data_IF_685901579459
#
_entry.id   IF_685901579459
#
_cell.length_a   1.000
_cell.length_b   1.000
_cell.length_c   1.000
_cell.angle_alpha   90.00
_cell.angle_beta   90.00
_cell.angle_gamma   90.00
#
_symmetry.space_group_name_H-M   'P 1'
#
loop_
_entity.id
_entity.type
_entity.pdbx_description
1 polymer ?
#
# COMPACT_ATOMS: atom_id res chain seq x y z
N UNK A 1 13.25 -5.98 -5.20
CA UNK A 1 11.54 -6.16 -4.18
C UNK A 1 12.01 -6.33 -2.94
N UNK A 2 12.36 -7.18 -2.41
CA UNK A 2 12.88 -7.50 -1.40
C UNK A 2 13.63 -5.92 -0.28
N UNK A 3 14.25 -5.76 -0.94
CA UNK A 3 14.90 -4.13 -0.41
C UNK A 3 14.06 -2.98 -0.02
N UNK A 4 12.89 -2.94 -0.77
CA UNK A 4 11.70 -2.03 -0.96
C UNK A 4 10.91 -1.81 0.42
N UNK A 5 11.08 -3.59 1.18
CA UNK A 5 11.11 -3.89 2.01
C UNK A 5 11.69 -3.64 3.24
N UNK A 6 12.48 -3.25 3.52
CA UNK A 6 14.05 -2.89 4.41
C UNK A 6 12.91 -2.14 5.34
N UNK A 7 13.55 -2.24 6.62
CA UNK A 7 13.57 -0.97 7.38
C UNK A 7 11.26 -0.93 7.68
N UNK A 8 10.43 -1.22 6.75
CA UNK A 8 9.30 -1.24 6.90
C UNK A 8 8.29 -2.17 7.89
N UNK A 9 7.58 -1.63 8.11
CA UNK A 9 6.69 -2.91 8.94
C UNK A 9 5.66 -2.60 7.86
N UNK A 10 4.97 -4.21 7.51
CA UNK A 10 3.88 -4.13 6.30
C UNK A 10 3.11 -4.76 7.28
N UNK A 11 1.62 -4.67 6.61
CA UNK A 11 0.78 -4.95 7.82
C UNK A 11 -0.52 -5.30 6.40
N UNK A 12 -0.27 -6.48 6.30
CA UNK A 12 -1.55 -7.42 5.34
C UNK A 12 -3.04 -7.44 5.85
N UNK A 13 -3.85 -6.67 4.86
CA UNK A 13 -5.10 -6.94 5.21
C UNK A 13 -5.71 -7.44 3.98
N UNK A 14 -6.86 -8.13 4.47
CA UNK A 14 -7.41 -9.45 3.93
C UNK A 14 -9.09 -8.84 3.27
N UNK A 15 -9.16 -8.10 1.59
CA UNK A 15 -10.28 -7.32 1.72
C UNK A 15 -11.76 -8.43 1.57
N UNK A 16 -11.21 -9.76 1.23
CA UNK A 16 -12.45 -10.85 1.40
C UNK A 16 -12.86 -11.03 2.67
N UNK A 17 -11.96 -10.78 3.73
CA UNK A 17 -12.32 -11.44 5.27
C UNK A 17 -12.73 -9.98 5.87
N UNK A 18 -12.48 -8.97 5.47
CA UNK A 18 -12.48 -7.74 6.18
C UNK A 18 -13.20 -6.60 5.32
N UNK A 19 -13.29 -6.95 4.47
CA UNK A 19 -14.32 -6.02 3.46
C UNK A 19 -13.40 -5.38 2.53
N UNK A 20 -14.09 -4.49 1.31
CA UNK A 20 -13.88 -3.32 0.66
C UNK A 20 -13.23 -1.77 1.31
N UNK A 21 -13.15 -1.89 2.14
CA UNK A 21 -12.97 -0.60 3.14
C UNK A 21 -14.28 -0.21 3.90
N UNK A 22 -13.96 0.83 5.09
CA UNK A 22 -14.54 1.17 5.73
C UNK A 22 -14.82 2.79 5.75
N UNK A 23 -15.54 3.43 5.31
CA UNK A 23 -15.37 5.25 5.13
C UNK A 23 -15.07 5.59 6.73
N UNK A 24 -15.88 5.17 7.46
CA UNK A 24 -15.91 5.56 9.03
C UNK A 24 -14.03 5.36 9.50
N UNK A 25 -13.51 4.56 9.01
CA UNK A 25 -12.04 4.25 9.07
C UNK A 25 -10.98 5.38 8.38
N UNK A 26 -11.78 5.76 7.23
CA UNK A 26 -11.14 6.81 5.92
C UNK A 26 -9.98 5.89 5.17
N UNK A 27 -10.28 4.58 5.12
CA UNK A 27 -9.21 3.64 4.41
C UNK A 27 -10.53 2.98 3.03
N UNK A 28 -10.29 4.38 2.13
CA UNK A 28 -11.07 3.88 0.69
C UNK A 28 -10.10 2.52 0.05
N UNK A 29 -11.19 1.78 -0.49
CA UNK A 29 -9.92 0.85 -1.01
C UNK A 29 -10.60 -0.11 -2.52
N UNK A 30 -10.55 1.20 -3.28
CA UNK A 30 -11.44 1.00 -4.83
C UNK A 30 -10.97 -0.61 -5.63
N UNK A 31 -9.87 -0.90 -5.32
CA UNK A 31 -8.76 -1.89 -6.25
C UNK A 31 -7.53 -2.45 -4.94
N UNK A 32 -7.32 -3.64 -5.44
CA UNK A 32 -5.65 -4.57 -4.67
C UNK A 32 -5.39 -4.49 -6.32
N UNK A 33 -3.88 -4.32 -5.68
CA UNK A 33 -3.24 -4.05 -4.56
C UNK A 33 -3.09 -3.06 -4.44
N UNK A 34 -2.96 -2.29 -3.63
CA UNK A 34 -3.36 -0.84 -3.06
C UNK A 34 -2.61 -0.28 -1.39
N UNK A 35 -1.48 -0.02 -1.24
CA UNK A 35 -0.83 0.42 -0.13
C UNK A 35 -1.10 1.85 0.62
N UNK A 36 -1.11 2.07 1.82
CA UNK A 36 -1.49 3.38 2.40
C UNK A 36 -0.35 3.49 3.56
N UNK A 37 0.09 4.71 3.65
CA UNK A 37 1.13 4.92 5.34
C UNK A 37 0.34 5.23 6.08
N UNK A 38 0.45 4.39 7.35
CA UNK A 38 -0.29 4.72 8.00
C UNK A 38 0.83 5.78 9.51
N UNK A 39 -0.58 6.34 10.31
CA UNK A 39 0.78 6.68 11.62
C UNK A 39 0.95 5.76 12.78
N UNK A 40 1.30 5.97 13.44
CA UNK A 40 1.74 5.53 14.60
C UNK A 40 0.07 5.08 15.46
N UNK A 41 -0.84 5.50 15.41
CA UNK A 41 -2.17 5.00 15.73
C UNK A 41 -2.59 4.39 14.80
N UNK A 42 -2.19 3.97 13.58
CA UNK A 42 -2.78 3.23 12.55
C UNK A 42 -3.49 4.08 11.53
N UNK A 43 -3.67 5.36 11.71
CA UNK A 43 -4.81 6.21 10.45
C UNK A 43 -4.05 6.78 9.60
N UNK A 44 -4.57 6.25 8.09
CA UNK A 44 -3.94 6.87 7.06
C UNK A 44 -3.85 7.80 7.29
N UNK A 45 -2.25 8.40 6.28
CA UNK A 45 -1.68 9.72 6.47
C UNK A 45 -1.90 10.24 5.07
N UNK A 46 -2.35 9.95 4.50
CA UNK A 46 -3.39 10.40 3.56
C UNK A 46 -2.31 10.18 1.99
N UNK A 47 -1.23 9.37 1.94
CA UNK A 47 -0.34 9.23 1.53
C UNK A 47 -0.60 7.68 0.87
N UNK A 48 -0.88 7.50 -0.45
CA UNK A 48 -1.40 6.39 -1.67
C UNK A 48 -0.27 5.67 -2.14
N UNK A 49 -0.32 4.52 -2.68
CA UNK A 49 0.21 3.82 -3.80
C UNK A 49 -0.96 2.80 -4.22
N UNK A 50 -0.93 2.56 -5.40
CA UNK A 50 -1.64 1.38 -6.38
C UNK A 50 -0.94 0.83 -7.49
N UNK A 51 -1.44 0.08 -8.17
CA UNK A 51 -1.59 -0.31 -9.43
C UNK A 51 -1.05 0.09 -10.47
N UNK A 52 -1.76 1.63 -10.31
CA UNK A 52 -1.50 2.20 -11.79
C UNK A 52 -0.01 2.58 -11.41
N UNK A 53 0.74 2.90 -10.31
CA UNK A 53 2.09 3.04 -10.61
C UNK A 53 3.67 2.63 -11.03
N UNK A 54 3.24 1.40 -11.87
CA UNK A 54 4.24 0.30 -12.51
C UNK A 54 3.58 0.10 -13.56
N UNK A 55 2.72 -0.26 -14.25
CA UNK A 55 2.22 -0.65 -15.37
C UNK A 55 2.54 -2.18 -15.19
N UNK A 56 2.87 -3.10 -16.28
CA UNK A 56 3.16 -3.88 -16.07
C UNK A 56 3.36 -4.58 -14.40
N UNK A 57 2.53 -5.89 -14.28
CA UNK A 57 2.60 -6.15 -12.94
C UNK A 57 4.11 -7.70 -13.05
N UNK A 58 5.20 -6.75 -13.23
CA UNK A 58 6.17 -7.55 -12.93
C UNK A 58 7.28 -6.59 -11.95
N UNK A 59 7.88 -7.47 -11.07
CA UNK A 59 9.14 -6.85 -9.82
C UNK A 59 9.56 -6.00 -10.40
N UNK A 60 10.32 -6.06 -11.58
CA UNK A 60 11.59 -4.76 -12.35
C UNK A 60 10.81 -3.21 -12.17
N UNK A 61 9.31 -3.19 -12.47
CA UNK A 61 8.57 -2.17 -12.31
C UNK A 61 8.05 -1.99 -11.51
N UNK A 62 7.51 -2.49 -10.53
CA UNK A 62 7.08 -2.35 -8.77
C UNK A 62 7.68 -2.10 -8.53
N UNK A 63 9.19 -2.30 -8.17
CA UNK A 63 10.29 -2.56 -7.26
C UNK A 63 10.48 -1.18 -6.99
N UNK A 64 10.82 -0.15 -8.19
CA UNK A 64 11.32 1.39 -8.04
C UNK A 64 10.29 2.59 -7.42
N UNK A 65 8.83 2.18 -7.72
CA UNK A 65 7.54 2.89 -7.56
C UNK A 65 7.16 2.99 -5.70
N UNK A 66 7.12 1.41 -5.77
CA UNK A 66 7.19 1.01 -3.83
C UNK A 66 8.11 1.34 -3.15
N UNK A 67 9.88 1.55 -3.63
CA UNK A 67 10.93 1.80 -3.11
C UNK A 67 10.68 3.06 -2.53
N UNK A 68 10.60 3.78 -3.70
CA UNK A 68 10.23 5.42 -3.61
C UNK A 68 9.41 6.05 -2.47
N UNK A 69 8.32 4.84 -2.60
CA UNK A 69 6.72 5.65 -1.67
C UNK A 69 7.22 4.71 -0.35
N UNK A 70 8.08 3.77 0.03
CA UNK A 70 8.22 2.75 0.99
C UNK A 70 9.24 4.23 2.06
N UNK A 71 9.98 4.48 1.45
CA UNK A 71 11.31 5.30 1.71
C UNK A 71 11.32 6.72 2.31
N UNK A 72 10.70 7.67 1.01
CA UNK A 72 10.06 9.32 1.46
C UNK A 72 9.29 9.12 2.18
#
# INVERSE_FOLDING_TARGET
>A
MLNAFEGIYLIRVDVDLWGWGDESLGFDVPAIPIFFKVDPQGQPTGDIIDGNAWGENIPENMAPPLDAFFHE
#
